data_IF_406506151623
#
_entry.id   IF_406506151623
#
_cell.length_a   1.000
_cell.length_b   1.000
_cell.length_c   1.000
_cell.angle_alpha   90.00
_cell.angle_beta   90.00
_cell.angle_gamma   90.00
#
_symmetry.space_group_name_H-M   'P 1'
#
loop_
_entity.id
_entity.type
_entity.pdbx_description
1 polymer ?
#
# COMPACT_ATOMS: atom_id res chain seq x y z
N UNK A 1 24.94 0.23 7.33
CA UNK A 1 23.99 0.57 6.76
C UNK A 1 22.73 0.65 7.97
N UNK A 2 23.26 1.66 8.43
CA UNK A 2 21.96 1.51 9.78
C UNK A 2 21.45 2.38 9.41
N UNK A 3 19.97 1.94 8.60
CA UNK A 3 19.01 2.50 8.42
C UNK A 3 18.28 2.89 10.03
N UNK A 4 18.48 3.85 10.91
CA UNK A 4 17.83 4.35 11.93
C UNK A 4 16.45 4.18 11.82
N UNK A 5 15.65 3.36 12.39
CA UNK A 5 14.71 3.46 12.81
C UNK A 5 13.72 4.90 13.16
N UNK A 6 12.93 5.23 11.81
CA UNK A 6 12.50 6.17 11.70
C UNK A 6 11.26 6.59 12.48
N UNK A 7 10.69 6.95 14.12
CA UNK A 7 9.30 6.46 14.59
C UNK A 7 8.28 7.25 13.35
N UNK A 8 8.97 7.70 12.57
CA UNK A 8 7.43 8.41 11.27
C UNK A 8 7.88 7.75 9.66
N UNK A 9 7.09 6.22 9.93
CA UNK A 9 6.61 5.79 8.47
C UNK A 9 6.90 6.67 7.27
N UNK A 10 7.53 7.01 6.55
CA UNK A 10 7.93 7.76 5.52
C UNK A 10 6.73 7.25 4.07
N UNK A 11 6.61 8.28 3.24
CA UNK A 11 5.58 8.31 2.16
C UNK A 11 5.73 7.29 1.53
N UNK A 12 7.32 6.60 1.45
CA UNK A 12 7.57 5.47 0.53
C UNK A 12 7.20 4.01 1.24
N UNK A 13 7.26 4.17 2.80
CA UNK A 13 7.21 2.80 3.75
C UNK A 13 5.46 2.66 3.40
N UNK A 14 4.44 3.71 3.69
CA UNK A 14 3.75 3.53 3.12
C UNK A 14 3.07 3.04 2.04
N UNK A 15 4.05 3.33 1.07
CA UNK A 15 3.21 2.78 -0.61
C UNK A 15 3.71 1.39 -0.51
N UNK A 16 5.30 1.05 0.28
CA UNK A 16 5.40 -0.40 0.22
C UNK A 16 4.81 -1.13 0.93
N UNK A 17 4.01 -0.68 2.09
CA UNK A 17 3.43 -1.10 2.96
C UNK A 17 1.17 -1.76 1.89
N UNK A 18 1.32 -0.69 1.42
CA UNK A 18 0.11 -0.96 0.25
C UNK A 18 0.04 -1.78 -0.38
N UNK A 19 1.34 -1.89 -0.86
CA UNK A 19 1.66 -2.90 -1.92
C UNK A 19 1.55 -4.35 -1.59
N UNK A 20 2.28 -4.38 -0.43
CA UNK A 20 3.02 -6.04 0.18
C UNK A 20 1.27 -6.06 0.89
N UNK A 21 0.05 -5.57 1.27
CA UNK A 21 -0.70 -6.14 1.32
C UNK A 21 -1.75 -6.35 0.56
N UNK A 22 -1.63 -5.65 -0.51
CA UNK A 22 -2.56 -6.03 -1.86
C UNK A 22 -2.08 -7.46 -2.14
N UNK A 23 -0.56 -7.68 -2.15
CA UNK A 23 0.02 -8.71 -2.84
C UNK A 23 -0.26 -10.17 -1.56
N UNK A 24 -0.36 -9.99 -0.40
CA UNK A 24 -0.93 -10.93 0.31
C UNK A 24 -2.34 -10.99 0.78
N UNK A 25 -3.24 -10.21 -0.05
CA UNK A 25 -4.61 -9.95 -0.29
C UNK A 25 -5.69 -9.64 1.10
N UNK A 26 -4.99 -8.78 1.79
CA UNK A 26 -5.76 -8.26 2.93
C UNK A 26 -6.23 -7.29 2.10
N UNK A 27 -7.48 -6.64 2.93
CA UNK A 27 -8.64 -5.74 2.85
C UNK A 27 -7.19 -4.80 2.97
N UNK A 28 -7.59 -3.20 2.44
CA UNK A 28 -7.45 -1.94 2.67
C UNK A 28 -7.15 -1.89 3.81
N UNK A 29 -6.38 -0.88 4.58
CA UNK A 29 -6.58 -0.55 5.81
C UNK A 29 -6.08 0.82 5.50
N UNK A 30 -6.46 1.87 5.32
CA UNK A 30 -6.22 3.18 5.26
C UNK A 30 -6.01 3.58 6.48
N UNK A 31 -5.09 4.43 6.95
CA UNK A 31 -4.75 5.15 8.14
C UNK A 31 -5.75 6.13 8.61
N UNK A 32 -6.76 6.60 9.17
CA UNK A 32 -7.47 7.64 9.35
C UNK A 32 -7.15 8.89 10.20
N UNK A 33 -6.13 8.79 10.56
CA UNK A 33 -5.71 9.92 11.18
C UNK A 33 -4.38 10.66 10.71
N UNK A 34 -4.08 10.28 9.44
CA UNK A 34 -2.97 10.52 8.42
C UNK A 34 -3.56 10.62 6.66
N UNK A 35 -3.96 11.46 6.39
CA UNK A 35 -4.39 11.81 5.11
C UNK A 35 -3.43 11.71 3.73
N UNK A 36 -2.21 12.25 4.50
CA UNK A 36 -1.32 12.14 3.84
C UNK A 36 -0.96 10.05 3.30
N UNK A 37 -0.72 9.43 4.47
CA UNK A 37 -0.17 8.22 4.69
C UNK A 37 -1.37 7.36 4.53
N UNK A 38 -2.50 7.80 3.98
CA UNK A 38 -4.20 6.96 3.48
C UNK A 38 -3.43 7.39 1.71
N UNK A 39 -3.59 8.13 1.56
CA UNK A 39 -3.03 8.09 -0.58
C UNK A 39 -1.94 7.66 -1.11
N UNK A 40 -0.75 7.54 0.05
CA UNK A 40 0.48 6.89 0.04
C UNK A 40 0.51 5.28 -0.29
N UNK A 41 -0.39 4.79 1.20
CA UNK A 41 -0.75 3.51 1.21
C UNK A 41 -2.03 3.14 -0.33
N UNK A 42 -2.76 3.86 -0.17
CA UNK A 42 -3.63 3.79 -1.59
C UNK A 42 -2.80 3.57 -2.67
N UNK A 43 -2.47 4.38 -2.97
CA UNK A 43 -0.80 3.77 -4.63
C UNK A 43 -0.36 2.68 -4.10
N UNK A 44 -0.24 2.63 -3.33
CA UNK A 44 0.35 1.17 -3.29
C UNK A 44 -0.04 -0.08 -3.29
N UNK A 45 -1.20 -0.20 -2.72
CA UNK A 45 -2.04 -0.92 -2.60
C UNK A 45 -2.90 -0.87 -4.01
N UNK A 46 -2.97 -0.32 -4.36
CA UNK A 46 -3.46 -0.16 -5.97
C UNK A 46 -2.15 -0.93 -7.36
N UNK A 47 -1.34 -0.30 -6.93
CA UNK A 47 -0.20 -0.80 -7.78
C UNK A 47 0.11 -2.25 -7.41
N UNK A 48 0.61 -2.56 -6.31
CA UNK A 48 0.08 -4.06 -5.74
C UNK A 48 -0.61 -5.02 -6.59
N UNK A 49 -2.08 -5.04 -6.25
CA UNK A 49 -3.47 -5.36 -6.78
C UNK A 49 -2.93 -5.47 -8.12
N UNK A 50 -3.02 -4.32 -8.87
CA UNK A 50 -2.58 -4.70 -10.43
C UNK A 50 -1.27 -5.69 -10.94
N UNK A 51 -0.59 -5.17 -10.12
CA UNK A 51 0.81 -6.08 -10.34
C UNK A 51 0.76 -7.89 -9.88
N UNK A 52 -0.12 -8.04 -9.22
CA UNK A 52 -0.39 -9.23 -8.64
C UNK A 52 -1.50 -10.13 -9.30
N UNK A 53 -2.19 -9.41 -10.35
CA UNK A 53 -3.25 -9.59 -11.25
C UNK A 53 -2.98 -10.01 -12.64
N UNK A 54 -1.80 -10.04 -13.06
CA UNK A 54 -1.87 -10.42 -15.06
C UNK A 54 -2.91 -11.45 -15.67
N UNK A 55 -4.00 -11.75 -14.71
CA UNK A 55 -5.28 -12.37 -15.45
C UNK A 55 -6.50 -12.50 -14.24
N UNK A 56 -6.45 -11.79 -13.67
CA UNK A 56 -8.02 -11.56 -13.50
C UNK A 56 -8.59 -9.67 -14.02
N UNK A 57 -9.33 -9.61 -15.14
CA UNK A 57 -10.06 -8.38 -15.75
C UNK A 57 -10.78 -8.30 -14.07
N UNK A 58 -10.39 -6.63 -13.51
CA UNK A 58 -11.50 -6.27 -12.32
C UNK A 58 -12.77 -6.05 -12.79
N UNK A 59 -13.38 -7.04 -12.09
CA UNK A 59 -14.98 -6.97 -12.02
C UNK A 59 -15.32 -5.50 -11.74
N UNK A 60 -15.73 -4.78 -12.83
CA UNK A 60 -16.32 -3.24 -12.64
C UNK A 60 -17.52 -3.89 -12.37
N UNK A 61 -17.69 -2.95 -10.62
CA UNK A 61 -19.14 -3.19 -10.42
C UNK A 61 -19.79 -1.62 -10.88
#
# INVERSE_FOLDING_TARGET
>A
MDRVSNPYMTNQDWIDRGKNDAWAGKPKQVPEHDPQAASMYDLGYCEGETRRSPTRPKAKE
#
